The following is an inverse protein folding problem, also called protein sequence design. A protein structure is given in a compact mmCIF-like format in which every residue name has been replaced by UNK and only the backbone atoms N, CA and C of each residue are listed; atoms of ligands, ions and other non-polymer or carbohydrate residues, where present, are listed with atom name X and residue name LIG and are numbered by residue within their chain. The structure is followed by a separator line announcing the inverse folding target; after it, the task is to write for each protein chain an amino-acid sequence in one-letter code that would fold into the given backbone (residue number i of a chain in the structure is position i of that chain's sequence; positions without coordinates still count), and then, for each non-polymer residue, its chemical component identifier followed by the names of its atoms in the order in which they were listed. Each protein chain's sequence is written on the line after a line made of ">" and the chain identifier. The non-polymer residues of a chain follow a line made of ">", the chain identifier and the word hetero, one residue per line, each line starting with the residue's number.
data_IF_510804767473
#
_entry.id   IF_510804767473
#
_cell.length_a   1.000
_cell.length_b   1.000
_cell.length_c   1.000
_cell.angle_alpha   90.00
_cell.angle_beta   90.00
_cell.angle_gamma   90.00
#
_symmetry.space_group_name_H-M   'P 1'
#
loop_
_entity.id
_entity.type
_entity.pdbx_description
1 polymer ?
#
# COMPACT_ATOMS: atom_id res chain seq x y z
N UNK A 1 37.25 -14.89 18.37
CA UNK A 1 37.54 -14.27 17.36
C UNK A 1 36.43 -14.93 16.41
N UNK A 2 35.30 -14.28 16.27
CA UNK A 2 33.81 -14.79 15.99
C UNK A 2 33.55 -15.90 14.55
N UNK A 3 33.26 -16.71 14.52
CA UNK A 3 32.69 -17.38 13.68
C UNK A 3 31.47 -17.42 13.07
N UNK A 4 30.61 -16.91 14.46
CA UNK A 4 29.10 -16.31 13.74
C UNK A 4 29.04 -15.46 13.21
N UNK A 5 29.87 -14.29 13.07
CA UNK A 5 30.23 -12.97 12.28
C UNK A 5 30.30 -13.56 10.34
N UNK A 6 31.14 -13.72 10.68
CA UNK A 6 31.65 -14.49 8.88
C UNK A 6 30.42 -14.94 8.39
N UNK A 7 29.85 -15.57 8.90
CA UNK A 7 28.47 -16.64 8.09
C UNK A 7 27.07 -15.57 8.13
N UNK A 8 27.26 -14.66 8.52
CA UNK A 8 26.07 -13.79 8.22
C UNK A 8 26.39 -12.91 7.32
N UNK A 9 27.91 -12.26 7.33
CA UNK A 9 27.78 -11.26 6.18
C UNK A 9 28.22 -12.07 4.80
N UNK A 10 28.68 -13.56 5.01
CA UNK A 10 28.71 -14.19 3.65
C UNK A 10 27.18 -14.83 3.17
N UNK A 11 26.43 -14.80 4.10
CA UNK A 11 24.61 -15.29 3.32
C UNK A 11 24.39 -13.99 3.20
N UNK A 12 24.73 -12.78 3.32
CA UNK A 12 24.33 -11.44 2.97
C UNK A 12 24.54 -11.09 1.48
N UNK A 13 25.77 -11.53 1.55
CA UNK A 13 26.26 -11.03 0.43
C UNK A 13 25.59 -12.26 -0.92
N UNK A 14 26.17 -13.59 -0.94
CA UNK A 14 25.30 -14.76 -1.54
C UNK A 14 23.75 -13.75 -2.09
N UNK A 15 22.59 -13.08 -0.78
CA UNK A 15 21.73 -12.70 -1.02
C UNK A 15 21.25 -11.69 -2.43
N UNK A 16 22.25 -11.03 -2.06
CA UNK A 16 22.85 -9.65 -3.48
C UNK A 16 23.01 -10.12 -4.28
N UNK A 17 23.99 -11.26 -4.41
CA UNK A 17 24.53 -11.72 -5.78
C UNK A 17 23.37 -12.44 -6.67
N UNK A 18 22.50 -12.88 -6.12
CA UNK A 18 21.14 -13.68 -6.60
C UNK A 18 20.40 -12.81 -7.36
N UNK A 19 20.63 -11.61 -6.90
CA UNK A 19 19.27 -10.49 -7.55
C UNK A 19 19.81 -9.97 -8.58
N UNK A 20 21.41 -9.87 -9.01
CA UNK A 20 22.01 -9.53 -9.81
C UNK A 20 21.95 -9.84 -11.39
N UNK A 21 21.73 -11.42 -11.57
CA UNK A 21 22.55 -12.34 -12.72
C UNK A 21 20.60 -13.06 -13.28
N UNK A 22 20.01 -12.30 -12.86
CA UNK A 22 18.55 -12.61 -13.65
C UNK A 22 18.08 -11.91 -15.23
N UNK A 23 18.87 -11.46 -16.01
CA UNK A 23 19.19 -10.68 -17.54
C UNK A 23 18.12 -11.78 -18.34
N UNK A 24 17.02 -12.10 -17.90
CA UNK A 24 15.73 -12.16 -18.90
C UNK A 24 15.78 -11.40 -20.10
N UNK A 25 15.84 -11.86 -21.24
CA UNK A 25 15.74 -10.70 -22.36
C UNK A 25 13.94 -10.71 -22.31
N UNK A 26 13.41 -9.76 -21.25
CA UNK A 26 12.16 -9.04 -21.50
C UNK A 26 12.24 -7.65 -21.53
N UNK A 27 12.14 -7.49 -22.75
CA UNK A 27 11.55 -5.71 -23.09
C UNK A 27 10.84 -5.75 -21.88
N UNK A 28 11.89 -4.20 -21.39
CA UNK A 28 11.62 -3.86 -19.83
C UNK A 28 10.69 -2.47 -20.05
N UNK A 29 10.03 -3.44 -19.83
CA UNK A 29 8.45 -2.16 -19.69
C UNK A 29 8.55 -1.51 -18.64
N UNK A 30 8.84 -0.49 -18.59
CA UNK A 30 8.45 0.62 -17.47
C UNK A 30 7.23 1.60 -17.36
N UNK A 31 6.57 1.61 -16.31
CA UNK A 31 5.60 2.34 -16.26
C UNK A 31 5.62 3.12 -14.97
N UNK A 32 5.02 4.38 -15.04
CA UNK A 32 4.85 5.68 -14.40
C UNK A 32 3.51 6.06 -14.19
N UNK A 33 3.28 6.10 -13.35
CA UNK A 33 1.59 6.51 -13.16
C UNK A 33 1.17 7.30 -11.94
N UNK A 34 0.13 8.20 -11.64
CA UNK A 34 -0.47 8.61 -10.54
C UNK A 34 -1.76 7.99 -10.59
N UNK A 35 -2.38 8.35 -9.50
CA UNK A 35 -3.96 8.25 -9.12
C UNK A 35 -4.55 9.32 -7.75
N UNK A 36 -5.68 9.11 -7.78
CA UNK A 36 -6.41 9.69 -6.72
C UNK A 36 -7.76 8.71 -6.53
N UNK A 37 -7.43 8.78 -5.19
CA UNK A 37 -8.69 7.91 -4.43
C UNK A 37 -8.75 8.71 -2.99
N UNK A 38 -9.44 7.75 -2.12
CA UNK A 38 -9.57 8.14 -0.71
C UNK A 38 -9.10 7.06 -0.31
N UNK A 39 -8.99 7.51 1.03
CA UNK A 39 -8.70 6.81 2.31
C UNK A 39 -9.61 6.68 3.09
N UNK A 40 -9.81 5.42 3.87
CA UNK A 40 -10.48 4.82 4.97
C UNK A 40 -9.99 3.72 6.59
N UNK A 41 -10.75 4.74 7.09
CA UNK A 41 -10.16 3.64 8.44
C UNK A 41 -11.16 2.53 9.09
N UNK A 42 -10.39 1.02 9.78
CA UNK A 42 -11.07 0.51 10.71
C UNK A 42 -10.56 0.89 11.60
N UNK A 43 -10.47 0.25 12.96
CA UNK A 43 -10.68 0.01 14.07
C UNK A 43 -11.56 0.16 15.34
N UNK A 44 -11.00 0.41 16.27
CA UNK A 44 -11.68 1.11 17.79
C UNK A 44 -13.00 1.83 17.68
N UNK A 45 -13.38 2.91 16.97
CA UNK A 45 -13.78 4.30 16.14
C UNK A 45 -14.61 3.57 15.11
N UNK A 46 -14.22 2.91 14.08
CA UNK A 46 -15.20 2.55 13.43
C UNK A 46 -14.66 1.20 12.81
N UNK A 47 -15.84 -0.15 13.01
CA UNK A 47 -15.36 -1.56 12.97
C UNK A 47 -15.89 -2.21 11.21
N UNK A 48 -16.02 -1.30 10.40
CA UNK A 48 -16.13 -1.57 9.21
C UNK A 48 -16.00 -0.65 8.33
N UNK A 49 -15.90 -1.06 7.29
CA UNK A 49 -15.38 0.41 5.77
C UNK A 49 -17.02 1.37 5.48
N UNK A 50 -16.65 2.25 5.76
CA UNK A 50 -17.53 3.16 5.78
C UNK A 50 -17.24 4.52 4.76
N UNK A 51 -18.22 4.83 3.69
CA UNK A 51 -17.79 5.73 2.70
C UNK A 51 -18.11 7.44 3.72
N UNK A 52 -18.87 7.28 4.55
CA UNK A 52 -18.98 8.31 5.43
C UNK A 52 -17.86 8.96 5.48
N UNK A 53 -16.93 8.00 5.98
CA UNK A 53 -15.27 8.83 6.71
C UNK A 53 -13.89 8.61 5.19
N UNK A 54 -14.77 8.01 4.09
CA UNK A 54 -13.39 8.31 3.07
C UNK A 54 -12.95 9.71 3.12
N UNK A 55 -11.68 10.00 2.96
CA UNK A 55 -11.21 11.36 2.95
C UNK A 55 -9.97 11.34 1.78
N UNK A 56 -9.85 12.13 1.05
CA UNK A 56 -8.90 12.53 -0.04
C UNK A 56 -7.55 11.98 -0.04
N UNK A 57 -7.35 10.98 -0.86
CA UNK A 57 -5.80 10.88 -1.04
C UNK A 57 -5.54 10.30 -2.69
N UNK A 58 -4.19 10.68 -2.42
CA UNK A 58 -3.19 10.66 -4.15
C UNK A 58 -2.23 9.41 -3.52
N UNK A 59 -2.01 9.05 -5.24
CA UNK A 59 -0.67 8.13 -4.97
C UNK A 59 -0.09 8.27 -6.70
N UNK A 60 1.70 8.26 -6.32
CA UNK A 60 2.54 8.44 -7.15
C UNK A 60 3.17 7.13 -7.48
N UNK A 61 3.28 6.70 -8.56
CA UNK A 61 4.12 5.08 -8.51
C UNK A 61 4.66 4.75 -9.98
N UNK A 62 6.01 4.44 -9.52
CA UNK A 62 6.88 3.35 -10.56
C UNK A 62 6.38 2.04 -10.59
N UNK A 63 6.42 1.27 -12.05
CA UNK A 63 5.92 0.13 -12.10
C UNK A 63 6.94 -0.48 -13.07
N UNK A 64 7.92 -1.40 -13.04
CA UNK A 64 8.52 -2.39 -13.31
C UNK A 64 7.97 -3.77 -13.88
N UNK A 65 7.97 -4.42 -15.05
CA UNK A 65 7.17 -5.15 -15.45
C UNK A 65 8.08 -6.09 -16.07
N UNK A 66 8.56 -7.36 -14.44
CA UNK A 66 9.26 -8.19 -14.84
C UNK A 66 8.90 -9.68 -15.74
N UNK A 67 7.79 -9.56 -15.93
CA UNK A 67 7.16 -10.48 -16.41
C UNK A 67 5.79 -10.31 -17.22
N UNK A 68 5.46 -11.14 -18.41
CA UNK A 68 4.18 -10.94 -18.92
C UNK A 68 3.34 -11.02 -17.96
N UNK A 69 3.13 -11.40 -16.71
CA UNK A 69 1.61 -11.71 -15.56
C UNK A 69 2.53 -10.95 -14.39
N UNK A 70 3.61 -10.91 -13.90
CA UNK A 70 4.47 -10.10 -12.66
C UNK A 70 4.60 -8.71 -13.18
N UNK A 71 4.18 -8.12 -11.88
CA UNK A 71 5.28 -6.60 -12.35
C UNK A 71 5.28 -5.96 -10.34
N UNK A 72 6.20 -5.33 -10.49
CA UNK A 72 6.87 -4.92 -9.59
C UNK A 72 6.56 -2.92 -9.21
N UNK A 73 5.73 -3.18 -8.08
CA UNK A 73 5.69 -1.76 -8.01
C UNK A 73 6.21 -1.06 -7.04
N UNK A 74 6.73 0.29 -7.13
CA UNK A 74 7.03 0.85 -6.01
C UNK A 74 6.22 2.30 -5.95
N UNK A 75 5.21 2.62 -5.04
CA UNK A 75 4.49 3.65 -4.54
C UNK A 75 4.73 4.82 -3.11
N UNK A 76 4.39 6.00 -3.62
CA UNK A 76 4.42 7.11 -2.66
C UNK A 76 2.92 7.25 -3.02
N UNK A 77 1.95 7.40 -1.58
CA UNK A 77 0.63 7.74 -1.59
C UNK A 77 0.88 8.35 -0.17
N UNK A 78 0.14 9.37 -0.27
CA UNK A 78 -0.68 10.73 0.82
C UNK A 78 -1.63 10.73 1.30
N UNK A 79 -2.31 11.25 1.77
CA UNK A 79 -3.88 11.44 1.67
C UNK A 79 -3.92 11.86 3.51
N UNK A 80 -5.20 12.32 3.99
CA UNK A 80 -5.69 12.21 4.96
C UNK A 80 -6.57 10.99 5.61
N UNK A 81 -6.79 10.93 6.94
CA UNK A 81 -7.37 9.43 7.75
C UNK A 81 -8.39 10.58 9.08
N UNK A 82 -9.24 10.28 9.19
CA UNK A 82 -10.34 10.69 10.08
C UNK A 82 -11.24 9.41 10.26
N UNK A 83 -11.40 9.71 11.77
CA UNK A 83 -13.08 8.88 11.82
C UNK A 83 -13.38 9.78 13.42
N UNK A 84 -14.74 9.70 13.72
CA UNK A 84 -15.46 9.90 14.86
C UNK A 84 -16.13 8.79 15.47
N UNK A 85 -16.21 9.19 16.26
CA UNK A 85 -17.59 8.61 17.50
C UNK A 85 -19.09 9.12 17.51
N UNK A 86 -18.95 10.62 17.24
CA UNK A 86 -19.96 11.31 17.20
C UNK A 86 -20.91 11.14 15.88
N UNK A 87 -20.01 10.77 14.61
CA UNK A 87 -20.71 10.60 13.66
C UNK A 87 -21.22 9.20 13.32
N UNK A 88 -21.03 8.49 14.11
CA UNK A 88 -21.47 6.95 14.24
C UNK A 88 -21.44 5.68 15.20
N UNK A 89 -22.00 6.37 16.36
CA UNK A 89 -21.80 5.52 17.28
C UNK A 89 -21.80 4.18 17.23
N UNK A 90 -21.08 3.42 17.66
CA UNK A 90 -21.03 2.05 17.49
C UNK A 90 -21.53 1.20 18.52
N UNK A 91 -21.93 1.89 19.98
CA UNK A 91 -22.52 1.26 21.17
C UNK A 91 -22.60 2.34 22.27
N UNK A 92 -23.43 1.91 23.04
CA UNK A 92 -23.22 2.80 24.26
C UNK A 92 -21.83 3.57 24.84
N UNK A 93 -21.09 2.94 24.76
CA UNK A 93 -19.97 3.28 25.20
C UNK A 93 -19.23 4.49 23.99
N UNK A 94 -19.01 4.15 22.64
CA UNK A 94 -19.07 5.37 21.73
C UNK A 94 -19.67 6.43 21.89
N UNK A 95 -21.02 6.66 22.14
CA UNK A 95 -21.76 7.48 22.59
C UNK A 95 -20.98 8.44 23.75
N UNK A 96 -20.43 7.92 24.47
CA UNK A 96 -20.24 8.49 25.69
C UNK A 96 -18.34 9.12 25.43
N UNK A 97 -17.59 8.18 24.89
CA UNK A 97 -16.08 8.66 24.21
C UNK A 97 -15.78 9.46 24.18
N UNK A 98 -16.71 9.67 22.55
CA UNK A 98 -16.85 10.93 21.84
C UNK A 98 -15.01 11.04 21.16
N UNK A 99 -14.87 10.26 20.58
CA UNK A 99 -13.27 10.53 20.22
C UNK A 99 -13.70 10.80 19.05
N UNK A 100 -12.51 11.62 18.22
CA UNK A 100 -11.75 11.87 17.25
C UNK A 100 -10.91 11.82 16.86
N UNK A 101 -10.34 11.66 15.67
CA UNK A 101 -9.16 11.83 15.08
C UNK A 101 -9.11 12.70 13.43
N UNK A 102 -8.12 13.11 13.12
CA UNK A 102 -7.61 13.73 11.71
C UNK A 102 -6.04 13.58 11.58
N UNK A 103 -5.56 12.88 11.09
CA UNK A 103 -4.15 12.61 10.94
C UNK A 103 -4.01 12.72 9.16
N UNK A 104 -2.96 13.11 8.77
CA UNK A 104 -2.20 12.85 8.26
C UNK A 104 -1.23 11.65 7.65
N UNK A 105 -1.49 10.77 6.53
CA UNK A 105 -0.70 9.88 6.20
C UNK A 105 -0.11 10.06 5.16
N UNK A 106 1.56 9.42 5.37
CA UNK A 106 2.57 9.47 4.15
C UNK A 106 2.86 8.37 3.98
N UNK A 107 2.61 7.36 2.92
CA UNK A 107 3.34 5.82 2.89
C UNK A 107 3.99 5.92 1.51
N UNK A 108 5.47 4.72 2.18
CA UNK A 108 5.84 4.26 1.33
C UNK A 108 5.82 3.20 0.73
N UNK A 109 5.90 2.10 -0.26
CA UNK A 109 5.37 1.04 -0.53
C UNK A 109 5.85 0.23 -1.84
N UNK A 110 6.83 -0.97 -1.68
CA UNK A 110 6.76 -1.92 -3.01
C UNK A 110 5.98 -2.90 -2.85
N UNK A 111 5.51 -3.43 -3.61
CA UNK A 111 4.55 -4.26 -3.81
C UNK A 111 4.40 -5.48 -5.31
N UNK A 112 4.18 -6.30 -5.34
CA UNK A 112 3.79 -7.82 -6.41
C UNK A 112 3.00 -7.62 -6.87
N UNK A 113 2.37 -7.05 -8.05
CA UNK A 113 1.18 -7.38 -8.68
C UNK A 113 1.12 -8.85 -9.73
N UNK A 114 -0.03 -9.25 -9.69
CA UNK A 114 -0.07 -10.55 -9.97
C UNK A 114 -1.58 -10.30 -11.47
N UNK A 115 -0.97 -10.30 -12.47
CA UNK A 115 -2.08 -10.00 -13.69
C UNK A 115 -2.58 -11.67 -14.56
N UNK A 116 -3.99 -11.32 -14.08
CA UNK A 116 -4.36 -12.68 -14.86
C UNK A 116 -5.02 -13.66 -16.11
N UNK A 117 -4.26 -11.63 -16.65
CA UNK A 117 -4.91 -12.27 -17.77
C UNK A 117 -3.74 -11.52 -19.07
N UNK A 118 -3.31 -11.76 -19.97
CA UNK A 118 -2.24 -11.40 -20.88
C UNK A 118 -2.79 -9.85 -21.67
N UNK A 119 -2.74 -9.11 -21.26
CA UNK A 119 -2.98 -7.38 -21.57
C UNK A 119 -1.88 -6.73 -21.98
N UNK A 120 -0.57 -7.32 -22.35
CA UNK A 120 0.43 -6.81 -22.80
C UNK A 120 0.86 -6.99 -23.90
N UNK A 121 0.08 -8.23 -24.64
CA UNK A 121 -0.20 -8.24 -26.48
C UNK A 121 -1.16 -7.91 -27.14
N UNK A 122 -0.26 -7.36 -28.13
CA UNK A 122 -0.88 -5.91 -28.91
C UNK A 122 -1.91 -6.62 -30.01
N UNK A 123 -1.53 -8.24 -30.00
CA UNK A 123 -1.87 -9.40 -30.88
C UNK A 123 -3.50 -9.67 -30.12
N UNK A 124 -3.60 -9.88 -28.69
CA UNK A 124 -4.74 -9.90 -28.15
C UNK A 124 -5.76 -8.64 -28.14
N UNK A 125 -7.46 -8.71 -28.31
CA UNK A 125 -8.03 -7.94 -28.26
C UNK A 125 -8.58 -7.67 -26.98
N UNK A 126 -7.75 -8.52 -25.63
CA UNK A 126 -8.05 -7.91 -24.52
C UNK A 126 -8.21 -6.79 -23.85
N UNK A 127 -9.00 -5.73 -23.55
CA UNK A 127 -8.13 -4.49 -22.84
C UNK A 127 -8.66 -4.37 -21.64
N UNK A 128 -9.03 -5.38 -20.80
CA UNK A 128 -8.84 -5.50 -19.34
C UNK A 128 -8.06 -6.54 -18.63
N UNK A 129 -7.26 -6.26 -17.72
CA UNK A 129 -6.53 -7.28 -16.38
C UNK A 129 -7.31 -7.06 -15.30
N UNK A 130 -8.28 -7.83 -14.33
CA UNK A 130 -7.90 -7.91 -13.21
C UNK A 130 -6.48 -8.12 -12.72
N UNK A 131 -6.10 -8.33 -11.52
CA UNK A 131 -5.02 -8.36 -10.64
C UNK A 131 -4.95 -7.97 -9.28
N UNK A 132 -4.15 -9.08 -8.66
CA UNK A 132 -3.66 -9.02 -7.07
C UNK A 132 -2.60 -8.58 -6.61
N UNK A 133 -2.06 -7.99 -5.78
CA UNK A 133 -1.24 -7.37 -5.01
C UNK A 133 -0.61 -7.57 -3.96
N UNK A 134 0.71 -7.65 -3.28
CA UNK A 134 1.38 -7.81 -2.23
C UNK A 134 2.17 -7.27 -1.64
N UNK A 135 2.34 -6.52 -0.55
CA UNK A 135 4.08 -6.18 -0.40
C UNK A 135 4.12 -5.67 0.80
N UNK A 136 5.49 -4.95 1.10
CA UNK A 136 5.44 -4.08 2.44
C UNK A 136 5.43 -2.59 2.21
N UNK A 137 5.03 -2.03 3.54
CA UNK A 137 4.72 -0.24 3.14
C UNK A 137 5.31 -0.20 4.24
N UNK A 138 5.85 0.98 4.52
CA UNK A 138 6.41 1.89 5.38
C UNK A 138 5.71 3.40 5.95
N UNK A 139 4.60 3.82 6.85
CA UNK A 139 3.88 4.90 6.75
C UNK A 139 3.82 5.36 7.78
N UNK A 140 4.25 6.98 7.58
CA UNK A 140 4.54 8.33 8.40
C UNK A 140 3.13 8.88 9.15
N UNK A 141 2.71 9.27 10.41
CA UNK A 141 1.95 9.88 10.73
C UNK A 141 2.23 10.84 11.29
N UNK A 142 1.36 12.21 10.63
CA UNK A 142 1.87 13.36 11.41
C UNK A 142 0.42 14.49 11.42
N UNK A 143 0.43 15.31 12.16
CA UNK A 143 -0.74 15.99 12.77
C UNK A 143 -1.10 14.41 13.62
N UNK A 144 -2.61 14.99 14.08
CA UNK A 144 -3.59 14.35 15.00
C UNK A 144 -3.59 15.18 16.52
N UNK A 145 -4.10 14.63 17.41
CA UNK A 145 -4.48 15.00 18.92
C UNK A 145 -2.81 14.62 19.83
N UNK A 146 -2.74 15.42 20.71
CA UNK A 146 -1.38 14.79 21.55
C UNK A 146 -1.67 13.18 22.09
N UNK A 147 -0.17 12.69 21.74
CA UNK A 147 0.09 11.46 21.66
C UNK A 147 -0.04 10.87 23.34
N UNK A 148 -0.63 10.02 23.04
CA UNK A 148 -1.17 9.58 24.95
C UNK A 148 0.18 8.95 25.27
N UNK A 149 0.86 7.89 24.34
CA UNK A 149 2.43 7.71 24.79
C UNK A 149 3.33 7.45 23.58
N UNK A 150 4.59 7.44 23.94
CA UNK A 150 5.36 7.82 22.97
C UNK A 150 5.61 6.86 22.21
N UNK A 151 5.21 6.93 20.79
CA UNK A 151 5.46 5.92 19.95
C UNK A 151 6.14 6.44 18.56
N UNK A 152 6.92 5.55 17.79
CA UNK A 152 7.55 6.64 16.16
C UNK A 152 6.31 6.62 15.47
N UNK A 153 6.26 7.98 14.62
CA UNK A 153 5.64 8.33 14.11
C UNK A 153 5.57 7.33 12.97
N UNK A 154 6.72 6.72 12.36
CA UNK A 154 7.08 5.56 11.21
C UNK A 154 6.92 4.36 11.93
N UNK A 155 5.93 3.73 11.38
CA UNK A 155 5.31 2.14 11.15
C UNK A 155 5.39 0.95 10.06
N UNK A 156 5.33 0.04 10.30
CA UNK A 156 5.29 -0.79 9.18
C UNK A 156 3.76 -1.47 8.74
N UNK A 157 3.50 -1.09 7.64
CA UNK A 157 2.16 -2.10 7.32
C UNK A 157 2.57 -3.14 6.36
N UNK A 158 1.57 -4.18 5.96
CA UNK A 158 1.50 -4.84 4.83
C UNK A 158 0.21 -4.62 3.86
N UNK A 159 0.54 -3.96 2.53
CA UNK A 159 -0.73 -3.62 1.68
C UNK A 159 -0.78 -5.03 1.11
N UNK A 160 -1.82 -5.10 0.66
CA UNK A 160 -2.47 -6.42 -0.19
C UNK A 160 -3.47 -5.63 -1.15
N UNK A 161 -4.29 -6.33 -1.94
CA UNK A 161 -5.50 -6.28 -2.51
C UNK A 161 -5.62 -6.66 -3.86
N UNK A 162 -7.06 -5.88 -4.74
CA UNK A 162 -6.72 -6.14 -5.77
C UNK A 162 -7.61 -5.07 -6.69
N UNK A 163 -7.30 -5.46 -8.19
CA UNK A 163 -7.73 -4.06 -9.08
C UNK A 163 -7.94 -4.60 -10.62
N UNK A 164 -8.79 -3.55 -11.15
CA UNK A 164 -8.78 -3.64 -12.80
C UNK A 164 -8.33 -2.65 -13.31
N UNK A 165 -7.24 -2.94 -14.13
CA UNK A 165 -6.75 -2.58 -15.23
C UNK A 165 -7.16 -2.51 -16.90
N UNK A 166 -7.45 -1.00 -17.40
CA UNK A 166 -8.67 -1.29 -18.73
C UNK A 166 -7.82 -0.26 -19.43
N UNK A 167 -7.43 -0.74 -20.67
CA UNK A 167 -6.06 -0.01 -21.81
C UNK A 167 -6.88 0.47 -22.89
N UNK A 168 -6.52 1.97 -22.34
CA UNK A 168 -6.87 3.12 -22.90
C UNK A 168 -6.67 2.90 -24.53
N UNK A 169 -5.11 3.27 -24.48
CA UNK A 169 -3.93 3.24 -25.90
C UNK A 169 -2.96 2.37 -25.10
N UNK A 170 -1.78 2.06 -26.34
CA UNK A 170 -0.72 1.35 -26.11
C UNK A 170 0.14 1.96 -25.18
N UNK A 171 -0.24 3.16 -24.88
CA UNK A 171 0.73 3.86 -24.06
C UNK A 171 0.06 4.23 -22.54
N UNK A 172 -1.06 4.03 -22.52
CA UNK A 172 -2.12 4.48 -21.83
C UNK A 172 -2.68 4.04 -21.08
N UNK A 173 -2.98 3.28 -19.69
CA UNK A 173 -3.76 2.75 -19.19
C UNK A 173 -4.43 3.31 -18.02
N UNK A 174 -5.65 2.95 -17.53
CA UNK A 174 -6.39 3.10 -16.25
C UNK A 174 -6.89 2.31 -15.41
N UNK A 175 -6.65 2.17 -14.15
CA UNK A 175 -6.83 0.98 -13.06
C UNK A 175 -7.86 1.65 -11.56
N UNK A 176 -8.68 0.85 -11.81
CA UNK A 176 -9.67 1.02 -10.30
C UNK A 176 -8.67 -0.25 -9.50
N UNK A 177 -8.28 0.56 -8.13
CA UNK A 177 -7.87 -0.44 -7.14
C UNK A 177 -8.12 -0.27 -6.05
N UNK A 178 -8.59 -1.47 -5.18
CA UNK A 178 -8.90 -1.39 -3.92
C UNK A 178 -7.71 -2.15 -2.99
N UNK A 179 -7.53 -1.79 -2.44
CA UNK A 179 -6.21 -2.25 -0.92
C UNK A 179 -6.46 -1.95 0.49
N UNK A 180 -6.09 -2.95 1.02
CA UNK A 180 -6.21 -3.12 2.49
C UNK A 180 -4.73 -3.04 3.14
N UNK A 181 -4.65 -2.28 3.84
CA UNK A 181 -2.91 -1.76 4.59
C UNK A 181 -3.22 -2.83 6.23
N UNK A 182 -2.88 -3.52 6.44
CA UNK A 182 -2.68 -4.63 8.01
C UNK A 182 -1.84 -3.79 8.28
N UNK A 183 -1.81 -3.07 9.33
CA UNK A 183 -0.85 -1.94 10.40
C UNK A 183 -1.00 -3.21 11.37
N UNK A 184 0.58 -3.17 12.41
CA UNK A 184 0.57 -3.99 13.35
C UNK A 184 0.87 -2.89 14.60
N UNK A 185 -0.12 -1.62 14.40
CA UNK A 185 -0.10 -0.57 15.39
C UNK A 185 -1.44 -0.48 15.48
N UNK A 186 -1.84 -0.19 17.10
CA UNK A 186 -2.83 0.15 17.80
C UNK A 186 -2.82 1.77 18.23
N UNK A 187 -2.52 2.60 17.23
CA UNK A 187 -2.54 3.94 17.59
C UNK A 187 -2.77 4.99 17.06
N UNK A 188 -3.44 4.57 16.06
CA UNK A 188 -3.62 5.36 14.55
C UNK A 188 -4.84 6.08 14.79
N UNK A 189 -5.49 5.85 15.79
CA UNK A 189 -6.68 6.67 16.32
C UNK A 189 -6.32 6.99 17.67
N UNK A 190 -5.04 7.03 18.19
CA UNK A 190 -4.73 7.24 19.66
C UNK A 190 -5.69 6.72 20.79
N UNK A 191 -5.96 5.65 20.59
CA UNK A 191 -6.84 5.07 21.22
C UNK A 191 -6.19 4.06 21.66
N UNK A 192 -6.22 3.15 22.69
CA UNK A 192 -5.52 1.70 23.24
C UNK A 192 -5.82 1.72 24.41
N UNK A 193 -5.82 0.20 24.78
CA UNK A 193 -6.43 -0.51 26.05
C UNK A 193 -5.25 -0.23 27.22
N UNK A 194 -4.34 0.10 26.97
CA UNK A 194 -3.08 0.47 27.76
C UNK A 194 -2.93 1.36 29.20
N UNK A 195 -4.24 1.82 29.28
CA UNK A 195 -4.26 2.79 30.17
C UNK A 195 -5.84 2.61 30.86
N UNK A 196 -5.98 1.38 31.92
CA UNK A 196 -6.97 1.15 32.23
C UNK A 196 -7.26 2.00 33.79
N UNK A 197 -5.97 2.78 34.15
CA UNK A 197 -6.15 3.49 35.33
C UNK A 197 -6.65 5.27 34.95
N UNK A 198 -6.61 5.70 33.58
CA UNK A 198 -7.07 6.59 33.36
C UNK A 198 -8.65 6.52 33.30
N UNK A 199 -9.41 7.34 34.11
CA UNK A 199 -10.95 7.64 34.15
C UNK A 199 -11.88 8.25 32.64
N UNK A 200 -10.74 8.09 31.50
CA UNK A 200 -11.46 8.55 30.38
C UNK A 200 -11.90 7.49 29.43
N UNK A 201 -12.59 6.96 29.90
CA UNK A 201 -13.23 5.83 28.68
C UNK A 201 -12.53 5.48 27.67
N UNK A 202 -11.03 4.88 27.67
CA UNK A 202 -10.55 4.49 26.27
C UNK A 202 -10.30 3.50 26.64
N UNK A 203 -11.62 3.09 25.82
CA UNK A 203 -11.69 1.23 25.20
C UNK A 203 -11.33 0.87 24.02
N UNK A 204 -9.96 0.13 23.96
CA UNK A 204 -9.76 -0.03 22.65
C UNK A 204 -9.86 -1.60 23.00
N UNK A 205 -9.59 -2.13 21.92
CA UNK A 205 -8.94 -3.49 21.78
C UNK A 205 -7.64 -4.01 21.38
N UNK A 206 -7.06 -4.29 22.36
CA UNK A 206 -5.35 -4.21 22.16
C UNK A 206 -4.93 -5.08 20.97
N UNK A 207 -5.92 -6.01 20.48
CA UNK A 207 -5.94 -7.51 19.78
C UNK A 207 -6.67 -7.05 18.39
N UNK A 208 -6.92 -5.66 18.19
CA UNK A 208 -7.53 -5.18 17.07
C UNK A 208 -6.74 -4.16 16.34
N UNK A 209 -6.14 -4.74 15.51
CA UNK A 209 -5.08 -3.69 15.21
C UNK A 209 -5.75 -3.15 14.36
N UNK A 210 -5.47 -1.36 14.14
CA UNK A 210 -5.61 -0.53 13.26
C UNK A 210 -5.53 -1.09 11.66
N UNK A 211 -6.43 -0.68 11.15
CA UNK A 211 -6.34 -0.84 9.44
C UNK A 211 -6.46 0.19 8.54
N UNK A 212 -6.03 0.63 7.87
CA UNK A 212 -6.74 1.51 6.40
C UNK A 212 -6.80 1.15 5.28
N UNK A 213 -7.61 1.58 4.55
CA UNK A 213 -8.18 1.41 3.33
C UNK A 213 -7.43 1.97 1.78
N UNK A 214 -7.30 1.68 1.09
CA UNK A 214 -7.11 2.57 -0.13
C UNK A 214 -8.20 2.29 -0.82
N UNK A 215 -8.94 3.13 -1.76
CA UNK A 215 -9.94 3.08 -3.19
C UNK A 215 -9.24 3.73 -4.10
N UNK A 216 -9.29 3.69 -5.29
CA UNK A 216 -8.71 4.61 -5.83
C UNK A 216 -8.90 4.56 -7.62
N UNK A 217 -8.59 5.38 -8.42
CA UNK A 217 -8.49 5.55 -9.82
C UNK A 217 -6.92 6.02 -10.54
N UNK A 218 -6.28 5.10 -10.96
CA UNK A 218 -4.80 5.45 -11.58
C UNK A 218 -5.02 5.80 -12.87
N UNK A 219 -4.08 6.46 -13.37
CA UNK A 219 -3.58 6.75 -15.01
C UNK A 219 -2.18 6.65 -14.56
N UNK A 220 -1.91 5.16 -16.04
CA UNK A 220 -0.52 4.99 -16.08
C UNK A 220 0.02 5.19 -17.66
N UNK A 221 1.39 5.59 -17.21
CA UNK A 221 2.06 5.48 -19.05
C UNK A 221 2.59 4.78 -18.83
N UNK A 222 2.98 3.62 -20.28
CA UNK A 222 4.24 2.99 -20.27
C UNK A 222 4.71 3.44 -20.92
N UNK A 223 6.27 3.06 -20.83
CA UNK A 223 7.28 3.38 -21.96
C UNK A 223 8.08 1.87 -22.28
N UNK A 224 8.41 1.92 -23.65
CA UNK A 224 8.94 0.92 -24.33
C UNK A 224 10.25 1.15 -24.60
N UNK A 225 11.20 -0.24 -24.16
CA UNK A 225 12.76 0.30 -25.06
C UNK A 225 12.24 -0.99 -26.09
N UNK A 226 12.88 -1.04 -26.85
CA UNK A 226 12.42 -1.61 -27.86
C UNK A 226 14.66 -1.42 -28.39
N UNK A 227 15.00 -3.57 -27.84
CA UNK A 227 16.18 -3.40 -28.34
C UNK A 227 16.28 -3.32 -29.90
N UNK A 228 17.62 -2.55 -30.39
CA UNK A 228 17.99 -2.74 -32.12
C UNK A 228 18.13 -4.32 -32.05
N UNK A 229 17.42 -4.64 -33.40
CA UNK A 229 18.20 -6.07 -33.69
C UNK A 229 19.65 -6.32 -33.79
N UNK A 230 20.27 -6.57 -32.55
CA UNK A 230 21.84 -6.80 -33.25
C UNK A 230 22.16 -7.65 -34.79
N UNK A 231 22.75 -6.98 -35.54
CA UNK A 231 22.62 -7.44 -36.71
C UNK A 231 23.82 -8.53 -36.81
N UNK A 232 23.19 -9.96 -37.41
CA UNK A 232 23.37 -11.10 -37.11
C UNK A 232 24.42 -11.51 -38.02
N UNK A 233 24.74 -10.39 -38.43
CA UNK A 233 25.72 -10.87 -39.77
C UNK A 233 27.54 -9.53 -39.34
N UNK A 234 27.67 -9.80 -37.81
CA UNK A 234 28.60 -9.14 -37.06
C UNK A 234 29.52 -10.77 -36.44
#
# INVERSE_FOLDING_TARGET
>A
MNLLGKFSSLSTILLVTFIITGKAQITQRSEVGFGLGTFNYTGDLVRSYNFAFSQPAGTVFYRANVSKVISFRASLTAGKLSASDASNPIDAFSSKRIASFNIFLMEVSGVYEYHFLDWKDDRRRLRFTPYLFGGLALFNISGGPAKTVQYSNVQLAIPFGGGIKYVLNPKYYMSLEFGVRKTFFDYLDNISDADVSQKNYQYGNKFDYDNYFFLGVTLTRTFYDIPCPTNPYK
#
